data_IF_972848900075
#
_entry.id   IF_972848900075
#
_cell.length_a   1.000
_cell.length_b   1.000
_cell.length_c   1.000
_cell.angle_alpha   90.00
_cell.angle_beta   90.00
_cell.angle_gamma   90.00
#
_symmetry.space_group_name_H-M   'P 1'
#
loop_
_entity.id
_entity.type
_entity.pdbx_description
1 polymer ?
#
# COMPACT_ATOMS: atom_id res chain seq x y z
N UNK A 1 21.35 33.70 -4.78
CA UNK A 1 21.95 34.39 -3.44
C UNK A 1 21.33 33.66 -2.22
N UNK A 2 23.04 33.23 -1.84
CA UNK A 2 23.50 32.80 -0.29
C UNK A 2 22.81 33.59 0.97
N UNK A 3 21.71 32.82 1.37
CA UNK A 3 21.21 33.31 2.36
C UNK A 3 22.56 33.39 3.72
N UNK A 4 23.43 33.65 3.84
CA UNK A 4 23.93 33.22 5.40
C UNK A 4 23.28 33.79 6.62
N UNK A 5 22.02 32.28 7.16
CA UNK A 5 21.60 32.43 8.20
C UNK A 5 22.60 31.66 9.90
N UNK A 6 22.11 32.80 10.53
CA UNK A 6 22.35 32.13 12.35
C UNK A 6 22.01 31.09 12.57
N UNK A 7 22.20 29.67 12.89
CA UNK A 7 21.72 28.44 13.64
C UNK A 7 21.65 28.37 14.60
N UNK A 8 20.73 28.57 15.28
CA UNK A 8 20.53 28.83 16.68
C UNK A 8 19.81 26.88 17.26
N UNK A 9 20.73 26.13 17.85
CA UNK A 9 20.46 25.09 18.06
C UNK A 9 20.22 24.91 19.67
N UNK A 10 19.14 24.19 20.24
CA UNK A 10 19.08 24.38 21.65
C UNK A 10 18.73 22.74 21.72
N UNK A 11 19.47 22.98 22.76
CA UNK A 11 19.60 21.14 23.13
C UNK A 11 18.87 21.39 24.79
N UNK A 12 17.58 20.79 24.68
CA UNK A 12 16.92 21.37 26.42
C UNK A 12 17.57 19.87 26.74
N UNK A 13 18.87 20.20 27.87
CA UNK A 13 19.09 19.03 29.13
C UNK A 13 18.51 18.76 29.97
N UNK A 14 18.28 17.59 30.61
CA UNK A 14 17.81 17.74 31.98
C UNK A 14 18.09 18.11 33.24
N UNK A 15 17.81 17.87 34.24
CA UNK A 15 18.03 18.66 35.51
C UNK A 15 19.32 17.39 36.27
N UNK A 16 19.76 16.96 35.21
CA UNK A 16 20.91 15.69 36.06
C UNK A 16 22.35 16.02 35.60
N UNK A 17 22.42 16.87 36.46
CA UNK A 17 23.93 17.18 36.77
C UNK A 17 25.19 16.72 36.52
N UNK A 18 25.90 17.06 35.14
CA UNK A 18 27.22 17.22 34.83
C UNK A 18 28.01 18.56 34.98
N UNK A 19 28.71 18.46 35.99
CA UNK A 19 29.20 20.24 36.42
C UNK A 19 30.75 20.03 35.09
N UNK A 20 30.29 21.00 34.64
CA UNK A 20 31.35 21.76 33.75
C UNK A 20 31.86 22.70 34.48
N UNK A 21 32.77 23.26 35.51
CA UNK A 21 33.24 24.28 35.91
C UNK A 21 33.75 24.95 34.77
N UNK A 22 33.76 25.90 34.27
CA UNK A 22 33.85 27.30 33.74
C UNK A 22 35.41 27.43 35.10
N UNK A 23 36.40 27.17 35.21
CA UNK A 23 37.50 27.52 36.04
C UNK A 23 38.39 28.23 35.64
N UNK A 24 39.04 29.41 35.61
CA UNK A 24 39.39 30.59 35.02
C UNK A 24 40.88 30.05 34.63
N UNK A 25 41.13 28.80 35.34
CA UNK A 25 42.76 28.46 35.35
C UNK A 25 42.94 26.85 34.30
N UNK A 26 41.98 26.21 33.96
CA UNK A 26 41.42 24.98 33.25
C UNK A 26 40.99 25.41 32.26
N UNK A 27 41.59 25.12 30.96
CA UNK A 27 40.75 25.86 29.51
C UNK A 27 39.48 25.31 29.30
N UNK A 28 38.98 26.22 28.06
CA UNK A 28 37.31 25.50 27.11
C UNK A 28 37.41 24.08 27.25
N UNK A 29 37.97 23.24 27.84
CA UNK A 29 37.70 21.91 27.74
C UNK A 29 37.91 21.61 26.28
N UNK A 30 37.16 20.80 25.50
CA UNK A 30 37.39 19.96 24.24
C UNK A 30 37.23 21.26 23.13
N UNK A 31 36.88 22.61 23.38
CA UNK A 31 36.82 23.17 22.78
C UNK A 31 38.67 23.95 22.41
N UNK A 32 38.67 24.48 21.38
CA UNK A 32 39.60 25.09 20.75
C UNK A 32 39.53 25.89 19.78
N UNK A 33 40.04 27.38 20.08
CA UNK A 33 39.47 28.37 19.16
C UNK A 33 40.97 28.54 18.39
N UNK A 34 41.08 28.26 16.79
CA UNK A 34 41.74 28.44 15.76
C UNK A 34 41.21 29.67 15.13
N UNK A 35 42.32 29.75 13.94
CA UNK A 35 42.16 31.17 13.07
C UNK A 35 40.86 30.96 12.18
N UNK A 36 40.54 29.91 11.91
CA UNK A 36 39.44 29.03 11.20
C UNK A 36 37.76 29.32 11.96
N UNK A 37 38.07 29.56 13.10
CA UNK A 37 36.59 29.22 14.14
C UNK A 37 37.27 28.50 15.66
N UNK A 38 36.14 28.22 16.07
CA UNK A 38 35.92 27.09 17.12
C UNK A 38 36.04 25.87 16.86
N UNK A 39 36.76 25.06 16.96
CA UNK A 39 36.78 23.56 17.07
C UNK A 39 36.64 22.78 18.18
N UNK A 40 35.72 21.80 18.26
CA UNK A 40 35.63 20.55 19.16
C UNK A 40 36.25 19.84 18.99
N UNK A 41 36.89 19.02 19.74
CA UNK A 41 37.89 17.80 19.79
C UNK A 41 37.54 17.06 21.02
N UNK A 42 36.05 16.25 20.61
CA UNK A 42 36.37 15.19 21.68
C UNK A 42 34.29 15.69 21.87
N UNK A 43 33.89 14.91 23.11
CA UNK A 43 32.49 14.99 23.56
C UNK A 43 32.27 16.37 24.27
N UNK A 44 31.73 17.08 24.21
CA UNK A 44 31.00 18.41 25.03
C UNK A 44 29.62 18.75 25.12
N UNK A 45 29.33 18.85 26.40
CA UNK A 45 28.14 19.61 27.10
C UNK A 45 27.57 20.82 26.91
N UNK A 46 26.72 21.39 26.59
CA UNK A 46 26.31 22.60 26.76
C UNK A 46 25.13 22.71 27.50
N UNK A 47 24.84 23.89 27.76
CA UNK A 47 23.66 24.21 29.05
C UNK A 47 23.41 24.93 28.66
N UNK A 48 23.35 25.92 27.45
CA UNK A 48 22.72 26.85 26.92
C UNK A 48 22.67 26.73 25.30
N UNK A 49 21.23 27.18 24.58
CA UNK A 49 21.27 27.17 23.47
C UNK A 49 22.94 27.78 22.63
N UNK A 50 23.22 26.83 21.46
CA UNK A 50 24.41 27.37 20.64
C UNK A 50 24.05 27.93 19.13
N UNK A 51 25.09 29.10 19.37
CA UNK A 51 24.91 30.49 18.38
C UNK A 51 25.75 29.88 17.36
N UNK A 52 25.43 29.81 16.12
CA UNK A 52 26.36 29.50 15.05
C UNK A 52 26.26 29.72 14.05
N UNK A 53 27.20 30.29 13.08
CA UNK A 53 26.70 30.42 11.68
C UNK A 53 26.75 29.38 10.77
N UNK A 54 28.05 28.58 10.85
CA UNK A 54 27.83 27.32 10.64
C UNK A 54 28.32 26.04 11.72
N UNK A 55 27.72 25.06 11.13
CA UNK A 55 28.45 23.83 11.93
C UNK A 55 28.79 22.26 10.66
N UNK A 56 30.01 22.13 10.52
CA UNK A 56 30.65 20.83 9.86
C UNK A 56 31.37 20.12 10.95
N UNK A 57 30.96 18.69 10.70
CA UNK A 57 31.77 17.60 11.36
C UNK A 57 32.85 17.73 10.19
N UNK A 58 33.55 16.79 10.98
CA UNK A 58 35.13 16.53 10.18
C UNK A 58 34.74 15.87 8.58
N UNK A 59 35.91 16.01 7.74
CA UNK A 59 35.51 15.15 6.72
C UNK A 59 35.29 13.83 7.07
N UNK A 60 34.39 13.12 6.47
CA UNK A 60 34.08 11.62 6.69
C UNK A 60 33.38 11.12 7.82
N UNK A 61 33.32 12.04 8.87
CA UNK A 61 33.00 11.52 9.98
C UNK A 61 31.24 12.38 10.04
N UNK A 62 30.37 11.90 10.39
CA UNK A 62 29.22 12.42 11.23
C UNK A 62 28.78 13.39 12.12
N UNK A 63 28.45 14.54 12.02
CA UNK A 63 27.77 15.47 12.75
C UNK A 63 26.60 14.54 14.12
N UNK A 64 27.04 14.30 15.15
CA UNK A 64 26.35 13.59 16.01
C UNK A 64 25.66 14.68 17.47
N UNK A 65 24.66 14.95 17.31
CA UNK A 65 23.87 15.48 18.41
C UNK A 65 22.87 14.73 19.37
N UNK A 66 23.34 14.59 20.43
CA UNK A 66 22.97 13.55 21.25
C UNK A 66 21.96 14.35 22.50
N UNK A 67 20.45 13.88 23.05
CA UNK A 67 20.08 14.44 23.95
C UNK A 67 19.32 13.32 24.24
N UNK A 68 18.58 13.40 25.82
CA UNK A 68 17.59 13.20 26.69
C UNK A 68 16.47 13.68 26.12
N UNK A 69 16.29 14.48 25.58
CA UNK A 69 14.87 15.40 24.99
C UNK A 69 14.90 15.71 23.44
N UNK A 70 13.91 16.38 23.36
CA UNK A 70 13.95 16.86 21.49
C UNK A 70 15.28 17.79 21.35
N UNK A 71 15.74 17.43 20.32
CA UNK A 71 17.02 18.43 19.79
C UNK A 71 16.27 19.50 18.58
N UNK A 72 16.13 20.09 18.79
CA UNK A 72 15.57 21.93 18.01
C UNK A 72 16.71 22.35 17.41
N UNK A 73 17.06 22.22 15.87
CA UNK A 73 17.63 23.32 15.08
C UNK A 73 16.80 24.20 14.29
N UNK A 74 17.19 25.53 14.53
CA UNK A 74 16.35 26.49 14.40
C UNK A 74 17.34 27.06 13.25
N UNK A 75 16.77 27.57 12.00
CA UNK A 75 17.29 28.68 11.03
C UNK A 75 16.86 29.77 11.23
N UNK A 76 18.05 31.35 11.17
CA UNK A 76 17.37 32.74 10.95
C UNK A 76 18.14 33.10 10.00
N UNK A 77 17.87 34.21 9.46
CA UNK A 77 17.87 35.08 8.49
C UNK A 77 18.85 36.09 9.77
N UNK A 78 19.48 37.15 8.86
CA UNK A 78 19.76 38.07 9.11
C UNK A 78 19.46 39.68 10.14
N UNK A 79 18.43 38.97 9.95
CA UNK A 79 17.13 39.86 10.83
C UNK A 79 16.60 39.38 12.15
N UNK A 80 16.93 37.66 12.37
CA UNK A 80 16.87 37.12 13.67
C UNK A 80 15.61 36.30 13.41
N UNK A 81 14.87 36.64 11.74
CA UNK A 81 13.58 35.98 11.64
C UNK A 81 13.63 34.45 11.65
N UNK A 82 12.91 33.33 12.01
CA UNK A 82 13.10 32.00 11.61
C UNK A 82 12.89 31.70 10.16
N UNK A 83 13.16 30.92 9.58
CA UNK A 83 13.21 30.75 8.21
C UNK A 83 13.21 28.88 8.13
N UNK A 84 13.52 28.26 9.08
CA UNK A 84 13.69 27.10 9.42
C UNK A 84 13.69 26.40 10.80
N UNK A 85 12.75 25.47 11.20
CA UNK A 85 12.68 24.68 12.57
C UNK A 85 12.74 23.14 11.87
N UNK A 86 13.65 22.43 12.51
CA UNK A 86 14.20 21.07 12.71
C UNK A 86 14.44 20.81 13.75
N UNK A 87 13.00 19.76 14.56
CA UNK A 87 12.85 19.26 15.71
C UNK A 87 13.01 17.77 15.59
N UNK A 88 13.62 16.86 16.46
CA UNK A 88 13.83 15.79 16.36
C UNK A 88 13.83 15.33 17.88
N UNK A 89 12.54 14.94 17.85
CA UNK A 89 12.01 13.50 19.36
C UNK A 89 11.95 12.59 19.02
N UNK A 90 11.18 11.94 20.62
CA UNK A 90 12.06 10.63 20.66
C UNK A 90 10.83 9.77 19.50
N UNK A 91 9.55 10.45 19.27
CA UNK A 91 8.50 9.82 18.55
C UNK A 91 8.78 9.97 17.25
N UNK A 92 9.40 11.20 16.69
CA UNK A 92 8.98 11.71 15.68
C UNK A 92 9.79 13.03 15.31
N UNK A 93 9.88 13.34 14.15
CA UNK A 93 10.84 14.25 13.31
C UNK A 93 9.94 15.43 12.42
N UNK A 94 10.20 16.48 13.21
CA UNK A 94 9.29 17.45 12.51
C UNK A 94 10.20 18.50 11.51
N UNK A 95 9.75 18.71 10.51
CA UNK A 95 10.67 20.08 9.73
C UNK A 95 9.47 20.93 8.98
N UNK A 96 9.58 22.14 9.77
CA UNK A 96 9.14 23.04 9.32
C UNK A 96 10.07 24.31 8.73
N UNK A 97 9.74 24.32 7.20
CA UNK A 97 10.44 25.07 6.31
C UNK A 97 9.42 25.11 4.91
N UNK A 98 10.08 25.96 4.12
CA UNK A 98 9.24 26.28 2.83
C UNK A 98 9.83 25.14 1.76
N UNK A 99 11.10 24.65 2.48
CA UNK A 99 11.37 23.19 1.29
C UNK A 99 12.30 22.28 2.36
N UNK A 100 12.32 21.09 2.37
CA UNK A 100 12.63 20.39 3.05
C UNK A 100 13.68 19.36 2.09
N UNK A 101 14.73 19.19 2.46
CA UNK A 101 15.46 18.25 1.24
C UNK A 101 16.44 16.70 1.70
N UNK A 102 16.85 16.10 1.88
CA UNK A 102 17.49 15.01 2.15
C UNK A 102 18.32 14.28 0.93
N UNK A 103 19.94 15.11 0.73
CA UNK A 103 20.70 14.69 0.00
C UNK A 103 21.56 13.25 0.20
N UNK A 104 21.88 12.50 -1.05
CA UNK A 104 23.05 11.78 -1.09
C UNK A 104 24.61 12.36 -0.45
N UNK A 105 25.25 11.27 0.44
CA UNK A 105 26.32 12.08 1.22
C UNK A 105 27.40 12.34 -0.21
N UNK A 106 27.17 13.00 -1.24
CA UNK A 106 28.50 13.15 -2.38
C UNK A 106 27.52 14.65 -2.64
N UNK A 107 26.06 14.97 -2.06
CA UNK A 107 25.39 16.20 -2.44
C UNK A 107 24.44 16.08 -3.52
N UNK A 108 25.07 15.13 -4.64
CA UNK A 108 24.33 15.03 -5.58
C UNK A 108 23.10 15.09 -6.12
N UNK A 109 22.60 14.21 -5.43
CA UNK A 109 21.69 13.16 -5.73
C UNK A 109 20.18 13.91 -4.57
N UNK A 110 19.44 14.40 -4.94
CA UNK A 110 18.44 14.45 -3.86
C UNK A 110 17.08 12.85 -3.79
N UNK A 111 17.35 12.75 -2.38
CA UNK A 111 17.29 11.06 -2.11
C UNK A 111 15.36 11.55 -1.39
N UNK A 112 14.97 12.99 -0.94
CA UNK A 112 13.78 13.53 -0.18
C UNK A 112 13.68 14.50 -0.51
N UNK A 113 12.36 14.85 -1.01
CA UNK A 113 12.47 16.26 -1.14
C UNK A 113 10.58 16.77 -0.88
N UNK A 114 10.20 17.61 0.42
CA UNK A 114 9.13 18.07 0.09
C UNK A 114 8.72 20.00 0.21
N UNK A 115 7.84 20.31 -0.36
CA UNK A 115 7.47 21.38 -0.61
C UNK A 115 5.96 21.36 -0.40
N UNK A 116 5.30 22.67 -0.17
CA UNK A 116 4.13 22.62 -0.56
C UNK A 116 2.96 22.27 -1.62
N UNK A 117 4.13 21.97 -2.50
CA UNK A 117 3.17 21.09 -3.54
C UNK A 117 3.39 19.80 -4.06
N UNK A 118 4.61 19.32 -3.71
CA UNK A 118 4.81 17.52 -3.86
C UNK A 118 5.46 17.04 -2.61
N UNK A 119 5.47 15.84 -2.95
CA UNK A 119 6.90 15.15 -1.89
C UNK A 119 7.48 14.24 -2.95
N UNK A 120 8.56 14.72 -3.19
CA UNK A 120 9.57 13.58 -4.46
C UNK A 120 10.34 12.55 -3.48
N UNK A 121 10.59 11.50 -3.77
CA UNK A 121 11.57 10.47 -3.06
C UNK A 121 12.18 9.50 -4.47
N UNK A 122 13.34 10.14 -3.83
CA UNK A 122 14.62 10.04 -5.09
C UNK A 122 15.31 8.92 -4.57
N UNK A 123 15.01 7.80 -4.01
CA UNK A 123 15.65 7.04 -4.27
C UNK A 123 14.86 5.34 -4.60
N UNK A 124 15.55 4.57 -5.01
CA UNK A 124 15.11 3.41 -5.40
C UNK A 124 14.08 2.12 -4.74
N UNK A 125 14.18 2.76 -3.13
CA UNK A 125 13.42 1.63 -2.27
C UNK A 125 12.81 2.60 -1.43
N UNK A 126 11.78 2.63 -1.85
CA UNK A 126 10.82 3.34 -0.29
C UNK A 126 10.18 2.00 0.61
N UNK A 127 10.50 1.84 1.64
CA UNK A 127 10.33 1.14 2.81
C UNK A 127 9.24 1.26 3.63
N UNK A 128 7.74 1.12 3.78
CA UNK A 128 6.79 1.71 4.52
C UNK A 128 6.74 0.96 5.86
N UNK A 129 7.34 0.71 6.89
CA UNK A 129 7.37 0.14 8.23
C UNK A 129 6.30 0.13 9.00
N UNK A 130 5.14 1.19 8.51
CA UNK A 130 4.49 1.42 9.58
C UNK A 130 2.93 0.17 10.02
N UNK A 131 3.10 -0.17 10.74
CA UNK A 131 1.61 -1.46 11.01
C UNK A 131 0.96 -1.45 10.36
N UNK A 132 -0.31 -0.04 9.99
CA UNK A 132 -0.75 0.50 8.90
C UNK A 132 -0.95 0.76 7.61
N UNK A 133 0.46 0.10 7.65
CA UNK A 133 0.76 0.72 6.04
C UNK A 133 0.82 2.05 5.66
N UNK A 134 0.52 2.34 4.51
CA UNK A 134 0.25 3.21 3.85
C UNK A 134 -0.83 3.45 3.56
N UNK A 135 -1.44 5.07 3.06
CA UNK A 135 -3.20 5.69 2.67
C UNK A 135 -3.02 6.45 1.59
N UNK A 136 -2.87 6.13 0.23
CA UNK A 136 -2.84 6.93 -0.76
C UNK A 136 -3.96 7.26 -1.30
N UNK A 137 -3.89 8.90 -1.41
CA UNK A 137 -5.26 9.63 -1.17
C UNK A 137 -5.72 9.70 -2.84
N UNK A 138 -4.82 9.41 -3.82
CA UNK A 138 -4.91 8.97 -5.15
C UNK A 138 -4.26 7.82 -5.59
N UNK A 139 -4.85 8.47 -7.49
CA UNK A 139 -3.51 7.11 -7.76
C UNK A 139 -2.28 6.50 -7.97
N UNK A 140 -2.36 5.43 -7.60
CA UNK A 140 -0.57 4.97 -7.59
C UNK A 140 -0.40 3.91 -9.14
N UNK A 141 0.71 4.40 -9.39
CA UNK A 141 1.17 3.89 -10.87
C UNK A 141 1.92 3.04 -10.81
N UNK A 142 2.35 1.60 -11.29
CA UNK A 142 3.13 0.99 -10.57
C UNK A 142 3.44 0.36 -11.97
N UNK A 143 4.55 -0.22 -12.61
CA UNK A 143 4.79 -1.31 -13.90
C UNK A 143 4.50 -2.63 -13.19
N UNK A 144 4.73 -3.08 -11.67
CA UNK A 144 4.40 -4.05 -11.44
C UNK A 144 4.14 -4.89 -9.72
N UNK A 145 2.99 -5.36 -9.78
CA UNK A 145 2.62 -5.52 -8.08
C UNK A 145 2.80 -6.49 -8.15
N UNK A 146 3.57 -6.97 -6.49
CA UNK A 146 3.67 -8.68 -5.71
C UNK A 146 3.90 -8.61 -4.31
N UNK A 147 3.48 -9.70 -3.94
CA UNK A 147 3.44 -10.02 -2.11
C UNK A 147 4.95 -10.10 -2.07
N UNK A 148 5.21 -10.03 -0.77
CA UNK A 148 6.37 -11.00 -0.01
C UNK A 148 6.70 -12.34 -0.37
N UNK A 149 7.87 -13.07 -0.24
CA UNK A 149 7.64 -14.80 -0.29
C UNK A 149 6.64 -15.33 0.91
N UNK A 150 5.59 -16.20 0.68
CA UNK A 150 5.03 -16.31 1.72
C UNK A 150 4.10 -15.93 1.93
N UNK A 151 3.82 -14.74 0.99
CA UNK A 151 2.81 -13.80 1.50
C UNK A 151 1.89 -13.83 0.44
N UNK A 152 0.31 -13.73 0.72
CA UNK A 152 -0.80 -13.23 -0.25
C UNK A 152 -0.70 -11.99 -0.80
N UNK A 153 -0.75 -12.01 -2.18
CA UNK A 153 -1.43 -10.65 -2.33
C UNK A 153 -2.74 -10.32 -2.53
N UNK A 154 -3.15 -9.58 -1.48
CA UNK A 154 -4.50 -9.45 -1.45
C UNK A 154 -5.04 -7.85 -1.94
N UNK A 155 -6.31 -7.87 -3.05
CA UNK A 155 -6.47 -6.53 -3.50
C UNK A 155 -8.17 -6.65 -2.93
N UNK A 156 -8.30 -5.76 -2.25
CA UNK A 156 -10.09 -5.64 -1.32
C UNK A 156 -10.78 -4.81 -1.67
N UNK A 157 -11.91 -4.62 -1.68
CA UNK A 157 -13.19 -3.39 -1.59
C UNK A 157 -13.67 -3.82 -0.81
N UNK A 158 -13.86 -3.49 0.26
CA UNK A 158 -15.00 -3.68 1.77
C UNK A 158 -15.96 -3.32 1.71
N UNK A 159 -16.00 -2.08 1.43
CA UNK A 159 -17.03 -1.11 1.28
C UNK A 159 -18.04 -0.97 -0.19
N UNK A 160 -17.54 -1.44 -1.07
CA UNK A 160 -17.87 -0.77 -2.87
C UNK A 160 -17.54 -2.18 -3.28
N UNK A 161 -16.83 -1.70 -4.77
CA UNK A 161 -16.19 -2.32 -5.98
C UNK A 161 -14.90 -2.54 -6.17
N UNK A 162 -14.57 -3.38 -6.28
CA UNK A 162 -12.71 -3.43 -6.99
C UNK A 162 -13.40 -3.83 -8.60
N UNK A 163 -12.68 -2.86 -9.50
CA UNK A 163 -12.49 -2.54 -10.53
C UNK A 163 -11.45 -2.89 -11.37
N UNK A 164 -11.31 -4.20 -11.90
CA UNK A 164 -10.07 -4.53 -12.69
C UNK A 164 -10.65 -4.36 -14.22
N UNK A 165 -9.79 -3.26 -14.87
CA UNK A 165 -9.74 -3.17 -16.51
C UNK A 165 -8.51 -2.71 -16.92
N UNK A 166 -8.15 -3.55 -18.16
CA UNK A 166 -7.25 -2.94 -19.14
C UNK A 166 -7.64 -2.78 -20.81
N UNK A 167 -7.17 -2.36 -21.35
CA UNK A 167 -6.99 -1.69 -22.80
C UNK A 167 -6.92 -3.03 -23.71
N UNK A 168 -5.74 -3.70 -23.18
CA UNK A 168 -5.76 -5.29 -24.26
C UNK A 168 -6.43 -6.41 -23.26
N UNK A 169 -7.63 -6.06 -22.79
CA UNK A 169 -8.27 -6.94 -21.67
C UNK A 169 -7.10 -7.49 -20.23
N UNK A 170 -8.00 -8.23 -19.47
CA UNK A 170 -7.13 -8.50 -18.11
C UNK A 170 -7.27 -10.18 -18.66
N UNK A 171 -5.95 -11.22 -18.64
CA UNK A 171 -5.53 -12.28 -18.30
C UNK A 171 -5.33 -12.57 -16.72
N UNK A 172 -6.18 -13.52 -16.38
CA UNK A 172 -6.18 -14.12 -14.94
C UNK A 172 -5.54 -15.44 -15.03
N UNK A 173 -4.08 -15.66 -14.32
CA UNK A 173 -3.29 -17.15 -14.67
C UNK A 173 -3.20 -17.50 -13.50
N UNK A 174 -3.69 -18.90 -13.19
CA UNK A 174 -2.87 -19.40 -11.98
C UNK A 174 -2.55 -20.74 -12.27
N UNK A 175 -0.81 -20.32 -12.85
CA UNK A 175 0.39 -21.31 -12.95
C UNK A 175 0.73 -22.44 -12.00
N UNK A 176 0.52 -22.44 -10.72
CA UNK A 176 0.31 -23.36 -9.50
C UNK A 176 -0.45 -23.36 -9.12
N UNK A 177 -1.29 -24.29 -8.99
CA UNK A 177 -2.55 -24.25 -7.85
C UNK A 177 -3.85 -23.91 -8.51
N UNK A 178 -5.07 -23.88 -8.17
CA UNK A 178 -6.23 -23.32 -8.28
C UNK A 178 -7.08 -21.96 -8.72
N UNK A 179 -7.28 -21.69 -9.92
CA UNK A 179 -8.47 -20.72 -9.82
C UNK A 179 -9.74 -21.06 -9.23
N UNK A 180 -10.22 -19.92 -8.07
CA UNK A 180 -11.35 -20.07 -7.52
C UNK A 180 -12.58 -19.17 -8.02
N UNK A 181 -13.25 -18.28 -8.46
CA UNK A 181 -14.00 -17.28 -8.25
C UNK A 181 -15.48 -17.83 -7.58
N UNK A 182 -15.97 -17.12 -6.56
CA UNK A 182 -16.82 -17.38 -5.67
C UNK A 182 -18.03 -16.11 -5.44
N UNK A 183 -19.57 -16.13 -6.24
CA UNK A 183 -20.15 -15.42 -5.74
C UNK A 183 -20.79 -15.56 -4.74
N UNK A 184 -21.47 -13.98 -4.06
CA UNK A 184 -22.79 -14.82 -3.14
C UNK A 184 -24.26 -14.84 -3.83
N UNK A 185 -24.18 -13.72 -4.89
CA UNK A 185 -25.48 -13.33 -5.71
C UNK A 185 -25.33 -14.03 -7.46
N UNK A 186 -24.35 -13.28 -7.99
CA UNK A 186 -24.84 -13.49 -9.34
C UNK A 186 -23.25 -13.23 -9.92
N UNK A 187 -22.71 -14.16 -10.59
CA UNK A 187 -21.58 -14.59 -11.23
C UNK A 187 -22.16 -14.07 -13.49
N UNK A 188 -22.11 -12.91 -13.43
CA UNK A 188 -21.99 -12.65 -14.94
C UNK A 188 -20.76 -12.94 -15.62
N UNK A 189 -20.76 -13.77 -16.89
CA UNK A 189 -20.34 -14.12 -17.84
C UNK A 189 -21.14 -13.60 -19.00
N UNK A 190 -20.34 -12.54 -19.86
CA UNK A 190 -20.83 -11.75 -20.37
C UNK A 190 -19.66 -11.66 -21.93
N UNK A 191 -20.16 -12.07 -22.96
CA UNK A 191 -19.33 -11.62 -23.95
C UNK A 191 -19.67 -10.95 -25.18
N UNK A 192 -19.44 -10.11 -25.67
CA UNK A 192 -20.22 -8.91 -27.03
C UNK A 192 -19.84 -9.28 -28.18
N UNK A 193 -18.81 -9.92 -28.57
CA UNK A 193 -18.27 -10.07 -30.31
C UNK A 193 -18.20 -11.65 -30.19
N UNK A 194 -17.82 -12.73 -28.85
CA UNK A 194 -17.86 -13.71 -29.57
C UNK A 194 -18.14 -15.12 -28.44
N UNK A 195 -17.68 -15.94 -28.57
CA UNK A 195 -18.33 -17.29 -27.51
C UNK A 195 -17.47 -17.05 -26.18
N UNK A 196 -18.20 -17.78 -24.76
CA UNK A 196 -17.56 -17.69 -24.20
C UNK A 196 -17.08 -19.54 -23.90
N UNK A 197 -15.47 -19.84 -24.27
CA UNK A 197 -14.84 -21.43 -24.81
C UNK A 197 -14.92 -21.49 -23.28
N UNK A 198 -14.79 -22.82 -22.72
CA UNK A 198 -14.64 -23.67 -21.21
C UNK A 198 -14.35 -24.92 -21.79
N UNK A 199 -12.88 -24.94 -22.13
CA UNK A 199 -12.33 -26.06 -22.23
C UNK A 199 -11.47 -26.53 -20.89
N UNK A 200 -12.34 -27.56 -20.86
CA UNK A 200 -12.01 -28.88 -19.86
C UNK A 200 -11.98 -30.26 -19.64
N UNK A 201 -11.61 -31.16 -19.35
CA UNK A 201 -11.99 -32.45 -18.74
C UNK A 201 -13.38 -32.73 -17.84
N UNK A 202 -13.26 -32.05 -17.41
CA UNK A 202 -14.86 -31.87 -16.91
C UNK A 202 -15.73 -30.25 -16.56
N UNK A 203 -16.80 -30.32 -17.16
CA UNK A 203 -17.83 -29.21 -16.37
C UNK A 203 -18.42 -29.80 -15.50
N UNK A 204 -18.40 -29.36 -14.25
CA UNK A 204 -20.06 -29.90 -13.30
C UNK A 204 -21.03 -28.77 -13.36
N UNK A 205 -22.13 -28.43 -13.62
CA UNK A 205 -23.02 -27.41 -13.36
C UNK A 205 -24.20 -28.20 -12.44
N UNK A 206 -24.38 -27.60 -11.07
CA UNK A 206 -25.14 -28.15 -10.10
C UNK A 206 -26.65 -27.60 -9.93
N UNK A 207 -27.39 -28.67 -9.46
CA UNK A 207 -28.22 -27.71 -9.19
C UNK A 207 -29.24 -27.37 -10.46
N UNK A 208 -29.41 -28.35 -11.43
CA UNK A 208 -30.27 -27.98 -12.62
C UNK A 208 -31.48 -28.42 -12.16
N UNK A 209 -31.99 -27.66 -12.16
CA UNK A 209 -34.25 -28.37 -12.10
C UNK A 209 -34.19 -29.39 -12.53
N UNK A 210 -35.23 -30.44 -11.89
CA UNK A 210 -35.72 -31.44 -13.20
C UNK A 210 -36.88 -30.92 -13.82
N UNK A 211 -37.36 -31.30 -14.64
CA UNK A 211 -38.44 -31.29 -15.72
C UNK A 211 -39.38 -32.59 -15.41
N UNK A 212 -40.62 -31.90 -14.63
CA UNK A 212 -42.07 -32.72 -14.84
C UNK A 212 -42.59 -33.57 -15.71
N UNK A 213 -42.88 -34.84 -16.42
CA UNK A 213 -43.72 -34.54 -17.65
C UNK A 213 -45.24 -33.95 -17.32
N UNK A 214 -45.56 -33.03 -17.97
CA UNK A 214 -46.96 -32.85 -18.26
C UNK A 214 -47.71 -34.37 -18.59
N UNK A 215 -48.34 -34.97 -17.97
CA UNK A 215 -48.96 -36.67 -18.56
C UNK A 215 -50.30 -35.76 -19.15
N UNK A 216 -50.42 -36.12 -20.07
CA UNK A 216 -51.24 -35.56 -20.90
C UNK A 216 -52.71 -36.48 -20.91
N UNK A 217 -53.19 -37.14 -20.02
CA UNK A 217 -54.23 -38.13 -20.07
C UNK A 217 -54.06 -38.72 -18.27
N UNK A 218 -54.85 -38.01 -17.86
CA UNK A 218 -55.42 -38.24 -15.96
C UNK A 218 -54.43 -37.82 -15.11
N UNK A 219 -55.43 -36.94 -13.95
CA UNK A 219 -54.62 -36.92 -13.18
C UNK A 219 -54.14 -37.72 -12.14
N UNK A 220 -53.37 -38.37 -11.95
CA UNK A 220 -52.59 -39.11 -11.57
C UNK A 220 -51.57 -38.21 -10.60
N UNK A 221 -50.80 -37.65 -9.31
CA UNK A 221 -50.03 -37.32 -8.87
C UNK A 221 -49.11 -38.79 -8.47
N UNK A 222 -48.14 -38.79 -8.85
CA UNK A 222 -46.78 -39.70 -9.23
C UNK A 222 -46.88 -41.01 -10.43
N UNK A 223 -46.42 -40.15 -11.31
CA UNK A 223 -45.28 -41.02 -12.19
C UNK A 223 -43.97 -40.89 -11.31
N UNK A 224 -43.30 -41.77 -10.49
CA UNK A 224 -42.47 -41.73 -9.89
C UNK A 224 -41.27 -42.36 -11.10
N UNK A 225 -40.59 -41.59 -12.23
CA UNK A 225 -39.78 -41.84 -13.07
C UNK A 225 -38.46 -42.55 -11.85
N UNK A 226 -38.04 -43.91 -12.27
CA UNK A 226 -37.16 -44.60 -11.67
C UNK A 226 -35.98 -43.62 -11.00
N UNK A 227 -35.03 -43.63 -10.49
CA UNK A 227 -34.19 -43.18 -10.30
C UNK A 227 -33.11 -43.24 -11.38
N UNK A 228 -33.17 -42.19 -12.24
CA UNK A 228 -32.01 -42.57 -13.83
C UNK A 228 -30.45 -42.33 -13.38
N UNK A 229 -29.80 -42.44 -13.79
CA UNK A 229 -28.07 -42.38 -13.59
C UNK A 229 -27.69 -41.32 -14.67
N UNK A 230 -28.74 -41.31 -15.80
CA UNK A 230 -28.65 -40.61 -17.13
C UNK A 230 -29.74 -39.84 -17.49
N UNK A 231 -29.52 -38.52 -17.34
CA UNK A 231 -30.45 -37.80 -17.88
C UNK A 231 -29.91 -36.22 -19.33
N UNK A 232 -31.05 -36.40 -19.77
CA UNK A 232 -30.40 -35.01 -21.08
C UNK A 232 -30.66 -33.91 -20.54
N UNK A 233 -29.39 -33.14 -21.18
CA UNK A 233 -29.45 -31.60 -20.70
C UNK A 233 -30.50 -31.02 -21.75
N UNK A 234 -31.28 -29.93 -21.06
CA UNK A 234 -32.63 -29.11 -22.34
C UNK A 234 -32.26 -27.95 -22.09
N UNK A 235 -32.50 -27.16 -23.18
CA UNK A 235 -32.42 -25.29 -23.03
C UNK A 235 -33.50 -25.00 -23.44
N UNK A 236 -34.29 -24.36 -22.78
CA UNK A 236 -35.78 -23.46 -23.11
C UNK A 236 -35.09 -22.63 -23.97
N UNK A 237 -36.20 -21.95 -24.82
CA UNK A 237 -36.01 -20.35 -25.66
C UNK A 237 -35.46 -19.21 -24.68
N UNK A 238 -35.49 -19.02 -23.53
CA UNK A 238 -34.95 -18.27 -22.40
C UNK A 238 -33.69 -18.56 -21.91
N UNK A 239 -33.35 -19.95 -22.46
CA UNK A 239 -31.95 -20.15 -21.92
C UNK A 239 -31.45 -20.98 -20.43
N UNK A 240 -33.04 -20.52 -19.69
CA UNK A 240 -33.01 -21.69 -18.83
C UNK A 240 -32.61 -23.45 -18.84
N UNK A 241 -31.14 -24.08 -18.20
CA UNK A 241 -31.03 -25.13 -18.17
C UNK A 241 -32.30 -26.15 -17.50
N UNK A 242 -32.36 -27.15 -17.63
CA UNK A 242 -33.34 -28.36 -17.06
C UNK A 242 -32.81 -29.53 -17.65
N UNK A 243 -32.92 -30.74 -16.84
CA UNK A 243 -32.50 -32.09 -16.64
C UNK A 243 -33.86 -33.05 -16.84
N UNK A 244 -33.86 -34.09 -18.14
CA UNK A 244 -34.89 -34.41 -18.52
C UNK A 244 -34.76 -36.35 -18.47
N UNK A 245 -35.79 -37.07 -18.09
CA UNK A 245 -35.43 -38.69 -17.91
C UNK A 245 -34.80 -39.23 -19.80
N UNK A 246 -33.49 -40.06 -19.71
CA UNK A 246 -33.19 -40.18 -20.78
C UNK A 246 -34.05 -41.55 -21.26
N UNK A 247 -34.88 -41.24 -22.67
CA UNK A 247 -35.31 -42.35 -23.07
C UNK A 247 -34.60 -42.89 -24.00
N UNK A 248 -35.32 -43.73 -25.36
CA UNK A 248 -34.99 -44.07 -26.19
C UNK A 248 -35.28 -42.99 -27.45
N UNK A 249 -35.53 -41.79 -27.39
CA UNK A 249 -35.73 -40.91 -28.09
C UNK A 249 -35.89 -39.54 -27.29
N UNK A 250 -35.84 -38.41 -27.50
CA UNK A 250 -35.17 -37.06 -27.32
C UNK A 250 -36.83 -36.68 -26.14
N UNK A 251 -36.83 -36.29 -24.75
CA UNK A 251 -37.89 -35.98 -24.43
C UNK A 251 -37.48 -34.70 -23.58
N UNK A 252 -36.84 -33.56 -24.07
CA UNK A 252 -37.00 -31.98 -23.49
C UNK A 252 -37.92 -31.75 -24.21
N UNK A 253 -39.32 -31.84 -25.10
CA UNK A 253 -40.60 -31.66 -25.59
C UNK A 253 -41.04 -32.01 -24.30
N UNK A 254 -41.34 -33.10 -24.05
CA UNK A 254 -42.40 -33.67 -22.69
C UNK A 254 -42.31 -33.08 -21.51
N UNK A 255 -41.39 -32.82 -20.88
CA UNK A 255 -41.33 -32.15 -19.83
C UNK A 255 -40.60 -30.90 -19.56
N UNK A 256 -41.21 -30.35 -20.79
CA UNK A 256 -40.90 -28.44 -21.07
C UNK A 256 -41.65 -27.94 -19.56
N UNK A 257 -42.44 -28.09 -18.44
CA UNK A 257 -43.05 -27.20 -17.46
C UNK A 257 -41.73 -26.32 -16.82
N UNK A 258 -40.67 -26.42 -17.17
CA UNK A 258 -39.54 -25.78 -16.09
C UNK A 258 -39.37 -24.30 -17.45
N UNK A 259 -39.93 -24.20 -18.54
CA UNK A 259 -39.76 -23.68 -19.68
C UNK A 259 -40.97 -22.62 -19.87
N UNK A 260 -42.22 -22.89 -18.88
CA UNK A 260 -43.39 -22.30 -18.80
C UNK A 260 -43.53 -21.01 -17.79
N UNK A 261 -41.88 -20.62 -17.10
CA UNK A 261 -42.70 -19.51 -16.29
C UNK A 261 -41.50 -18.50 -16.35
N UNK A 262 -41.46 -17.27 -16.60
CA UNK A 262 -40.91 -16.44 -17.13
C UNK A 262 -40.37 -16.19 -15.80
#
# INVERSE_FOLDING_TARGET
MNYSGIIFMSIDGGPYSCRSIFHPWDGMGNLRVTKEGIRLEGVSEFLLPLYVKEIESRRDNPLILQSDRNVTVNARNDLGQLTGQLTVGSEMVEAQCQRFEVRSPDGERVLFSADEKEISIGTEKLRVTGNEGVVFGHSVETSHIRAEPFQDLKLESPTRTLSLEAPRGVEVNAGVGDFKASCRKDLLLQSSEGEIFLDSTTIRLGNIPHGTAADPLHGAPGTTYPKQTVYELCVCPSGKLYLSPAEKGSTCQTTSNVCLWS
#
